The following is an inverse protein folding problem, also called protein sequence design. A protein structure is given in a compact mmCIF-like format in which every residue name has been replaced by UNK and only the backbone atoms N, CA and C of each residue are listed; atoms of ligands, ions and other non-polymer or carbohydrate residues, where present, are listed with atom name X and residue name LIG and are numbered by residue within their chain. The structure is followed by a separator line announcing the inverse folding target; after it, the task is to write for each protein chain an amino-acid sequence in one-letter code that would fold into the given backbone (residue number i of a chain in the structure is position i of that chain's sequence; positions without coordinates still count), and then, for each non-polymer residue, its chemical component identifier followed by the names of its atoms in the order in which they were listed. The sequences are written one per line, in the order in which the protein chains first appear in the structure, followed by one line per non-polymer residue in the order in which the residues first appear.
data_IF_172939445326
#
_entry.id   IF_172939445326
#
_cell.length_a   1.000
_cell.length_b   1.000
_cell.length_c   1.000
_cell.angle_alpha   90.00
_cell.angle_beta   90.00
_cell.angle_gamma   90.00
#
_symmetry.space_group_name_H-M   'P 1'
#
loop_
_entity.id
_entity.type
_entity.pdbx_description
1 polymer ?
#
# COMPACT_ATOMS: atom_id res chain seq x y z
N UNK A 1 26.63 -34.37 8.97
CA UNK A 1 25.14 -34.67 7.95
C UNK A 1 24.69 -33.23 7.78
N UNK A 2 24.46 -32.56 6.93
CA UNK A 2 23.79 -31.46 6.61
C UNK A 2 22.54 -31.28 6.72
N UNK A 3 21.85 -30.59 7.65
CA UNK A 3 20.35 -30.80 7.51
C UNK A 3 20.06 -29.79 6.53
N UNK A 4 19.27 -30.11 5.20
CA UNK A 4 18.74 -29.76 4.42
C UNK A 4 17.86 -28.18 5.19
N UNK A 5 17.98 -26.97 4.65
CA UNK A 5 17.32 -25.82 5.45
C UNK A 5 15.53 -26.30 5.50
N UNK A 6 14.96 -25.59 6.17
CA UNK A 6 13.91 -26.03 6.16
C UNK A 6 13.72 -25.14 5.15
N UNK A 7 12.76 -25.60 3.87
CA UNK A 7 12.09 -24.96 3.17
C UNK A 7 11.05 -23.52 3.83
N UNK A 8 10.99 -22.59 3.59
CA UNK A 8 9.92 -21.42 4.53
C UNK A 8 9.06 -21.62 3.80
N UNK A 9 7.62 -22.10 4.13
CA UNK A 9 6.86 -22.55 3.41
C UNK A 9 5.91 -20.86 3.68
N UNK A 10 5.65 -20.58 2.46
CA UNK A 10 4.69 -19.38 2.34
C UNK A 10 3.43 -19.50 2.48
N UNK A 11 2.69 -19.20 3.43
CA UNK A 11 1.31 -19.67 3.63
C UNK A 11 0.29 -18.42 3.17
N UNK A 12 -0.56 -18.39 2.41
CA UNK A 12 -0.79 -17.48 1.51
C UNK A 12 -2.41 -17.52 2.23
N UNK A 13 -2.88 -16.66 3.08
CA UNK A 13 -4.23 -16.34 3.54
C UNK A 13 -5.21 -15.70 2.68
N UNK A 14 -6.01 -16.41 2.18
CA UNK A 14 -7.22 -15.35 1.18
C UNK A 14 -6.58 -15.55 -0.71
N UNK A 15 -6.02 -15.66 -1.13
CA UNK A 15 -5.80 -16.34 -2.60
C UNK A 15 -6.49 -17.50 -3.03
N UNK A 16 -6.97 -17.37 -4.06
CA UNK A 16 -7.61 -18.42 -4.78
C UNK A 16 -6.83 -19.42 -5.29
N UNK A 17 -6.54 -20.75 -5.03
CA UNK A 17 -6.01 -21.40 -5.96
C UNK A 17 -6.28 -21.45 -7.54
N UNK A 18 -7.40 -20.98 -7.79
CA UNK A 18 -7.93 -20.35 -9.69
C UNK A 18 -8.33 -19.03 -9.78
N UNK A 19 -7.66 -18.25 -10.45
CA UNK A 19 -7.88 -17.19 -10.65
C UNK A 19 -9.79 -17.08 -11.26
N UNK A 20 -10.73 -16.64 -10.74
CA UNK A 20 -11.71 -16.11 -10.96
C UNK A 20 -11.40 -15.36 -12.64
N UNK A 21 -12.11 -15.68 -14.14
CA UNK A 21 -12.18 -14.70 -14.96
C UNK A 21 -12.74 -13.57 -15.06
N UNK A 22 -13.29 -12.67 -14.16
CA UNK A 22 -13.66 -11.59 -13.53
C UNK A 22 -13.01 -11.22 -12.32
N UNK A 23 -12.09 -9.96 -12.22
CA UNK A 23 -11.58 -9.95 -10.91
C UNK A 23 -12.54 -8.82 -9.73
N UNK A 24 -13.06 -9.43 -9.11
CA UNK A 24 -14.03 -9.42 -8.22
C UNK A 24 -13.10 -9.69 -6.93
N UNK A 25 -13.18 -8.98 -5.75
CA UNK A 25 -12.60 -8.91 -4.54
C UNK A 25 -13.87 -10.08 -3.53
N UNK A 26 -12.96 -10.89 -2.79
CA UNK A 26 -13.77 -11.98 -1.85
C UNK A 26 -14.81 -11.28 -1.47
N UNK A 27 -14.49 -9.86 -0.32
CA UNK A 27 -15.61 -9.12 0.14
C UNK A 27 -16.91 -8.88 -0.49
N UNK A 28 -16.31 -8.95 -2.47
CA UNK A 28 -17.46 -8.48 -3.33
C UNK A 28 -18.37 -9.69 -3.61
N UNK A 29 -17.61 -10.88 -3.91
CA UNK A 29 -18.03 -12.26 -3.91
C UNK A 29 -19.47 -12.54 -2.86
N UNK A 30 -18.58 -12.32 -1.60
CA UNK A 30 -19.07 -12.62 0.04
C UNK A 30 -20.54 -11.53 -0.16
N UNK A 31 -20.51 -10.59 -0.19
CA UNK A 31 -21.79 -9.29 -0.40
C UNK A 31 -22.89 -10.43 -1.92
N UNK A 32 -22.15 -10.31 -2.89
CA UNK A 32 -22.87 -11.24 -4.04
C UNK A 32 -23.78 -12.26 -3.34
N UNK A 33 -23.01 -13.48 -2.67
CA UNK A 33 -23.55 -14.19 -1.76
C UNK A 33 -24.74 -13.99 -1.01
N UNK A 34 -24.61 -13.09 -0.02
CA UNK A 34 -25.27 -12.49 0.90
C UNK A 34 -26.45 -12.09 0.31
N UNK A 35 -26.41 -10.99 -0.38
CA UNK A 35 -27.85 -10.55 -1.18
C UNK A 35 -28.97 -11.94 -1.81
N UNK A 36 -27.73 -12.72 -2.62
CA UNK A 36 -28.15 -14.19 -3.15
C UNK A 36 -29.53 -14.62 -2.07
N UNK A 37 -28.42 -14.60 -1.13
CA UNK A 37 -29.11 -15.86 -0.19
C UNK A 37 -30.22 -15.40 0.51
N UNK A 38 -30.41 -13.94 0.79
CA UNK A 38 -31.26 -12.98 1.42
C UNK A 38 -32.72 -12.93 0.74
N UNK A 39 -32.32 -12.89 -0.55
CA UNK A 39 -33.54 -13.04 -1.67
C UNK A 39 -34.11 -14.21 -2.14
N UNK A 40 -33.21 -15.00 -1.76
CA UNK A 40 -33.87 -16.47 -1.53
C UNK A 40 -34.82 -16.91 -0.21
N UNK A 41 -34.23 -16.89 0.52
CA UNK A 41 -34.38 -17.56 1.69
C UNK A 41 -34.61 -16.30 2.95
N UNK A 42 -34.90 -14.95 2.53
CA UNK A 42 -35.00 -13.76 3.53
C UNK A 42 -33.97 -13.99 4.86
N UNK A 43 -33.28 -14.78 4.76
CA UNK A 43 -32.17 -15.03 6.05
C UNK A 43 -30.42 -14.48 5.26
N UNK A 44 -29.55 -14.72 6.44
CA UNK A 44 -28.22 -14.65 6.02
C UNK A 44 -28.10 -15.86 5.55
N UNK A 45 -26.34 -16.09 4.86
CA UNK A 45 -26.46 -17.67 4.39
C UNK A 45 -25.94 -18.15 6.25
N UNK A 46 -25.93 -19.28 5.95
CA UNK A 46 -26.20 -19.94 7.05
C UNK A 46 -24.44 -20.58 7.33
N UNK A 47 -23.49 -20.43 8.10
CA UNK A 47 -22.00 -20.50 8.50
C UNK A 47 -22.18 -21.72 7.62
N UNK A 48 -21.00 -22.01 6.85
CA UNK A 48 -20.75 -23.30 6.53
C UNK A 48 -20.28 -24.58 7.30
N UNK A 49 -20.95 -25.46 7.73
CA UNK A 49 -20.37 -26.92 8.57
C UNK A 49 -19.37 -27.03 8.40
N UNK A 50 -18.12 -27.22 9.37
CA UNK A 50 -16.64 -27.34 9.25
C UNK A 50 -16.34 -28.81 9.36
N UNK A 51 -17.56 -29.84 9.26
CA UNK A 51 -17.63 -31.10 9.25
C UNK A 51 -18.57 -31.75 7.94
N UNK A 52 -18.43 -32.43 7.07
CA UNK A 52 -17.24 -33.45 7.11
C UNK A 52 -15.60 -32.56 6.22
N UNK A 53 -14.63 -32.76 6.78
CA UNK A 53 -13.07 -31.87 6.36
C UNK A 53 -13.07 -32.56 5.19
N UNK A 54 -13.19 -33.86 5.01
CA UNK A 54 -13.00 -34.54 3.23
C UNK A 54 -13.68 -33.54 2.38
N UNK A 55 -12.78 -33.38 1.36
CA UNK A 55 -13.55 -32.29 -0.01
C UNK A 55 -14.49 -33.68 -0.93
N UNK A 56 -14.65 -34.78 -0.86
CA UNK A 56 -15.08 -35.70 -1.62
C UNK A 56 -16.49 -35.90 -0.82
N UNK A 57 -16.46 -36.12 0.82
CA UNK A 57 -17.87 -35.95 1.15
C UNK A 57 -18.34 -34.70 1.40
N UNK A 58 -17.74 -33.32 1.16
CA UNK A 58 -18.63 -32.28 1.18
C UNK A 58 -18.78 -31.96 -0.13
N UNK A 59 -18.39 -32.63 -1.29
CA UNK A 59 -19.14 -32.47 -2.66
C UNK A 59 -20.50 -33.01 -2.98
N UNK A 60 -20.31 -34.70 -2.04
CA UNK A 60 -21.58 -34.97 -1.98
C UNK A 60 -22.78 -35.05 -1.57
N UNK A 61 -22.22 -33.97 0.00
CA UNK A 61 -23.35 -32.84 0.65
C UNK A 61 -23.87 -31.80 0.03
N UNK A 62 -23.14 -31.37 -1.20
CA UNK A 62 -23.53 -30.34 -2.06
C UNK A 62 -22.68 -29.43 -1.05
N UNK A 63 -21.73 -29.35 0.02
CA UNK A 63 -21.06 -28.33 0.81
C UNK A 63 -20.36 -27.95 0.06
N UNK A 64 -19.57 -26.19 0.07
CA UNK A 64 -18.78 -25.78 -0.88
C UNK A 64 -17.45 -25.93 -0.02
N UNK A 65 -16.45 -26.30 -0.56
CA UNK A 65 -14.98 -27.28 -0.13
C UNK A 65 -14.69 -26.23 1.08
N UNK A 66 -13.43 -26.38 2.21
CA UNK A 66 -13.16 -26.26 3.14
C UNK A 66 -11.90 -24.74 2.87
N UNK A 67 -12.06 -23.84 3.09
CA UNK A 67 -10.73 -22.79 2.95
C UNK A 67 -9.30 -23.79 3.32
N UNK A 68 -8.48 -24.13 2.45
CA UNK A 68 -7.01 -24.43 2.50
C UNK A 68 -6.54 -23.49 2.11
N UNK A 69 -5.46 -23.11 3.48
CA UNK A 69 -4.48 -22.42 2.75
C UNK A 69 -3.60 -22.35 1.56
N UNK A 70 -3.88 -21.55 0.51
CA UNK A 70 -2.58 -22.03 -0.23
C UNK A 70 -1.30 -21.78 -0.30
N UNK A 71 -1.16 -23.57 -0.36
CA UNK A 71 0.63 -23.53 -0.38
C UNK A 71 1.50 -23.67 -1.36
N UNK A 72 2.04 -22.05 -1.51
CA UNK A 72 2.61 -21.74 -3.05
C UNK A 72 4.27 -22.92 -2.39
N UNK A 73 4.70 -23.98 -3.09
CA UNK A 73 5.86 -24.20 -3.51
C UNK A 73 6.79 -23.34 -3.88
N UNK A 74 8.08 -22.86 -3.19
CA UNK A 74 8.89 -22.32 -2.99
C UNK A 74 9.23 -21.79 -4.48
N UNK A 75 8.66 -20.65 -4.95
CA UNK A 75 9.74 -20.20 -5.94
C UNK A 75 10.89 -20.24 -6.70
N UNK A 76 12.02 -20.52 -6.84
CA UNK A 76 13.33 -21.36 -6.52
C UNK A 76 13.99 -19.76 -6.58
N UNK A 77 13.40 -18.72 -7.05
CA UNK A 77 13.75 -17.51 -7.11
C UNK A 77 13.13 -16.62 -5.90
N UNK A 78 13.47 -16.72 -4.60
CA UNK A 78 13.41 -16.18 -3.66
C UNK A 78 14.70 -15.27 -3.92
N UNK A 79 14.33 -13.92 -4.14
CA UNK A 79 15.24 -12.88 -3.89
C UNK A 79 15.85 -12.98 -2.59
N UNK A 80 16.85 -13.35 -2.18
CA UNK A 80 17.72 -13.32 -0.96
C UNK A 80 17.47 -12.31 -0.37
N UNK A 81 17.20 -11.95 1.03
CA UNK A 81 16.91 -10.59 1.64
C UNK A 81 18.47 -10.50 1.55
N UNK A 82 19.32 -11.01 1.91
CA UNK A 82 21.01 -10.31 1.45
C UNK A 82 21.39 -9.63 0.44
N UNK A 83 20.33 -10.09 -0.70
CA UNK A 83 20.79 -9.14 -1.89
C UNK A 83 19.97 -8.18 -1.91
N UNK A 84 19.10 -7.80 -1.09
CA UNK A 84 18.26 -6.45 -1.03
C UNK A 84 19.35 -5.04 -1.00
N UNK A 85 19.83 -3.71 -1.52
CA UNK A 85 20.36 -3.06 -1.69
C UNK A 85 20.35 -2.45 0.26
N UNK A 86 22.06 -2.13 0.57
CA UNK A 86 21.49 -1.49 1.82
C UNK A 86 20.62 -0.25 2.41
N UNK A 87 20.68 0.38 1.44
CA UNK A 87 19.92 1.40 1.26
C UNK A 87 18.49 1.45 0.66
N UNK A 88 17.41 1.63 1.38
CA UNK A 88 16.44 1.73 0.58
C UNK A 88 15.88 3.07 0.35
N UNK A 89 16.22 3.35 -1.12
CA UNK A 89 15.79 4.60 -1.47
C UNK A 89 14.47 4.88 -2.30
N UNK A 90 13.44 5.03 -2.01
CA UNK A 90 12.79 5.37 -2.57
C UNK A 90 12.62 6.78 -3.85
N UNK A 91 12.37 5.67 -4.88
CA UNK A 91 12.60 6.72 -6.60
C UNK A 91 11.10 6.52 -7.08
N UNK A 92 10.07 7.72 -7.29
CA UNK A 92 9.09 7.78 -8.02
C UNK A 92 9.10 7.50 -9.34
N UNK A 93 8.36 5.66 -9.24
CA UNK A 93 8.43 5.16 -10.91
C UNK A 93 6.97 5.48 -11.63
N UNK A 94 7.67 5.87 -12.58
CA UNK A 94 6.51 6.51 -13.92
C UNK A 94 6.36 5.01 -14.57
N UNK A 95 5.02 4.87 -14.85
CA UNK A 95 4.81 3.63 -15.67
C UNK A 95 3.78 4.21 -17.02
N UNK A 96 4.19 3.52 -18.10
CA UNK A 96 3.25 3.98 -19.32
C UNK A 96 2.09 3.34 -18.87
N UNK A 97 1.23 4.08 -19.23
CA UNK A 97 0.02 3.30 -19.51
C UNK A 97 -0.24 2.84 -20.75
N UNK A 98 0.81 2.02 -21.31
CA UNK A 98 0.32 1.09 -22.62
C UNK A 98 0.47 2.17 -23.76
N UNK A 99 0.64 1.47 -24.80
CA UNK A 99 0.60 1.83 -26.30
C UNK A 99 -0.58 2.80 -26.74
N UNK A 100 -1.12 4.22 -26.26
CA UNK A 100 -2.17 4.97 -26.33
C UNK A 100 -2.79 6.12 -25.23
N UNK A 101 -2.43 5.88 -24.16
CA UNK A 101 -2.36 6.98 -23.27
C UNK A 101 -1.57 7.95 -23.04
N UNK A 102 -1.62 9.25 -22.98
CA UNK A 102 -1.04 10.46 -22.83
C UNK A 102 -0.67 10.64 -21.41
N UNK A 103 -1.17 10.08 -20.42
CA UNK A 103 -0.97 9.99 -19.22
C UNK A 103 -0.14 9.01 -18.26
N UNK A 104 0.61 9.58 -18.11
CA UNK A 104 1.89 8.95 -16.87
C UNK A 104 1.46 8.97 -15.59
N UNK A 105 1.10 7.38 -15.09
CA UNK A 105 1.07 6.99 -13.74
C UNK A 105 2.10 7.47 -13.26
N UNK A 106 2.53 8.19 -12.13
CA UNK A 106 3.64 8.33 -11.25
C UNK A 106 3.35 7.36 -9.92
N UNK A 107 3.80 6.15 -9.93
CA UNK A 107 3.84 5.55 -8.19
C UNK A 107 4.91 5.73 -6.98
N UNK A 108 3.76 6.30 -6.23
CA UNK A 108 5.04 6.83 -4.47
C UNK A 108 4.84 5.46 -4.14
N UNK A 109 5.34 4.76 -4.51
CA UNK A 109 5.76 3.44 -3.68
C UNK A 109 7.13 3.10 -3.55
N UNK A 110 7.47 2.37 -2.46
CA UNK A 110 9.00 1.81 -2.46
C UNK A 110 8.69 0.21 -3.57
N UNK A 111 7.74 -0.72 -3.15
CA UNK A 111 7.08 -1.58 -3.39
C UNK A 111 7.17 -1.58 -4.73
N UNK A 112 6.84 -0.81 -5.59
CA UNK A 112 6.36 -0.80 -6.49
C UNK A 112 7.75 -1.08 -7.30
N UNK A 113 8.68 -0.61 -6.96
CA UNK A 113 10.64 -0.62 -7.43
C UNK A 113 10.72 -1.73 -7.70
N UNK A 114 11.46 -2.34 -9.10
CA UNK A 114 11.92 -3.67 -9.42
C UNK A 114 12.35 -4.27 -7.87
N UNK A 115 13.32 -3.67 -7.46
CA UNK A 115 14.43 -4.21 -6.08
C UNK A 115 13.42 -4.59 -5.14
N UNK A 116 12.24 -3.98 -5.39
CA UNK A 116 11.55 -4.28 -3.81
C UNK A 116 10.13 -4.57 -4.42
N UNK A 117 9.65 -5.22 -5.23
CA UNK A 117 8.69 -5.56 -5.98
C UNK A 117 8.22 -6.70 -4.97
N UNK A 118 9.03 -7.50 -4.74
CA UNK A 118 8.95 -8.90 -3.92
C UNK A 118 8.67 -8.88 -2.24
N UNK A 119 8.40 -7.41 -1.56
CA UNK A 119 8.59 -7.18 -0.28
C UNK A 119 7.09 -6.33 -0.44
N UNK A 120 6.27 -6.56 0.98
CA UNK A 120 5.63 -5.95 1.48
C UNK A 120 6.51 -4.78 2.32
N UNK A 121 5.44 -3.63 2.52
CA UNK A 121 5.94 -2.23 3.08
C UNK A 121 6.71 -3.07 4.59
N UNK A 122 6.15 -3.42 5.27
CA UNK A 122 6.03 -4.18 6.43
C UNK A 122 7.70 -4.91 6.80
N UNK A 123 7.70 -5.63 5.55
CA UNK A 123 8.92 -6.62 5.61
C UNK A 123 9.87 -5.31 5.34
N UNK A 124 9.58 -4.63 4.64
CA UNK A 124 10.93 -3.31 4.11
C UNK A 124 11.25 -2.51 5.72
N UNK A 125 10.56 -2.11 6.32
CA UNK A 125 10.43 -1.69 7.48
C UNK A 125 11.10 -2.98 8.35
N UNK A 126 10.57 -4.33 8.75
CA UNK A 126 11.24 -5.00 9.79
C UNK A 126 12.73 -5.23 9.59
N UNK A 127 13.17 -5.54 7.88
CA UNK A 127 14.41 -5.20 7.86
C UNK A 127 15.35 -3.85 7.78
N UNK A 128 15.08 -2.95 7.83
CA UNK A 128 15.20 -1.59 8.30
C UNK A 128 15.28 -1.86 9.42
N UNK A 129 14.47 -2.17 10.77
CA UNK A 129 14.83 -2.30 12.03
C UNK A 129 15.51 -3.07 12.27
N UNK A 130 15.81 -4.49 11.98
CA UNK A 130 16.77 -5.25 12.29
C UNK A 130 18.39 -4.90 11.97
N UNK A 131 18.38 -4.20 11.17
CA UNK A 131 19.41 -3.54 10.57
C UNK A 131 19.88 -2.01 11.14
N UNK A 132 19.19 -2.17 12.24
CA UNK A 132 19.22 -0.67 13.22
C UNK A 132 19.22 0.60 11.96
N UNK A 133 18.76 0.29 11.52
CA UNK A 133 18.08 1.58 10.55
C UNK A 133 16.80 2.24 10.72
N UNK A 134 16.77 2.19 11.76
CA UNK A 134 15.17 2.93 11.94
C UNK A 134 15.48 4.64 12.05
N UNK A 135 16.08 5.02 11.92
CA UNK A 135 16.02 7.06 11.35
C UNK A 135 16.44 6.66 9.87
N UNK A 136 15.41 7.82 8.73
CA UNK A 136 16.05 8.02 7.53
C UNK A 136 17.73 8.33 7.63
N UNK A 137 18.05 7.91 7.05
CA UNK A 137 19.62 8.47 6.93
C UNK A 137 19.38 10.08 6.88
N UNK A 138 20.51 10.71 7.93
CA UNK A 138 20.45 12.04 7.95
C UNK A 138 20.49 12.89 6.21
N UNK A 139 19.64 13.62 6.41
CA UNK A 139 19.57 14.03 5.00
C UNK A 139 21.13 14.26 5.07
N UNK A 140 21.50 14.00 3.99
CA UNK A 140 23.39 15.17 3.60
C UNK A 140 23.04 16.48 3.26
N UNK A 141 23.01 17.40 4.19
CA UNK A 141 22.53 18.61 3.57
C UNK A 141 23.10 18.58 2.51
N UNK A 142 22.77 18.83 1.47
CA UNK A 142 23.82 19.21 0.41
C UNK A 142 24.66 20.30 0.98
N UNK A 143 26.06 20.01 0.80
CA UNK A 143 27.02 20.59 1.35
C UNK A 143 26.67 21.86 0.48
N UNK A 144 26.09 23.17 0.56
CA UNK A 144 25.88 24.24 -0.01
C UNK A 144 27.50 24.46 -0.24
N UNK A 145 27.42 24.28 -1.62
CA UNK A 145 29.37 24.66 -2.19
C UNK A 145 29.14 25.77 -1.95
N UNK A 146 30.07 26.56 -1.40
CA UNK A 146 30.91 27.66 -0.90
C UNK A 146 30.90 28.58 -2.14
N UNK A 147 30.33 28.91 -3.27
CA UNK A 147 30.16 29.57 -3.89
C UNK A 147 30.37 30.98 -3.46
N UNK A 148 31.49 31.43 -3.66
CA UNK A 148 31.81 33.27 -2.83
C UNK A 148 31.04 33.71 -3.96
N UNK A 149 29.77 34.50 -2.71
CA UNK A 149 28.89 35.21 -3.23
C UNK A 149 28.97 36.63 -3.85
N UNK A 150 29.00 36.26 -5.13
CA UNK A 150 28.85 37.54 -6.36
C UNK A 150 28.10 38.51 -5.67
N UNK A 151 28.28 40.02 -5.69
CA UNK A 151 27.28 40.70 -5.81
C UNK A 151 26.22 40.90 -6.49
N UNK A 152 25.56 40.44 -6.04
CA UNK A 152 23.48 40.35 -6.66
C UNK A 152 23.34 41.70 -6.93
N UNK A 153 23.01 42.41 -8.44
CA UNK A 153 22.44 43.14 -9.27
C UNK A 153 21.57 43.36 -8.14
N UNK A 154 20.73 44.62 -7.69
CA UNK A 154 19.57 45.14 -7.30
C UNK A 154 18.45 45.29 -7.76
N UNK A 155 18.04 44.55 -8.32
CA UNK A 155 16.62 44.76 -9.44
C UNK A 155 15.27 44.54 -8.45
N UNK A 156 14.53 45.96 -8.40
CA UNK A 156 13.12 46.20 -7.60
C UNK A 156 12.42 45.00 -8.39
N UNK A 157 11.76 44.26 -7.36
CA UNK A 157 11.03 43.14 -7.55
C UNK A 157 9.51 43.81 -7.49
N UNK A 158 9.31 43.00 -8.86
CA UNK A 158 7.65 43.18 -9.40
C UNK A 158 7.07 42.68 -8.38
N UNK A 159 5.31 42.64 -8.05
CA UNK A 159 4.55 41.52 -8.15
C UNK A 159 4.63 40.51 -8.77
N UNK A 160 4.50 39.21 -8.17
CA UNK A 160 4.86 38.00 -8.32
C UNK A 160 3.25 37.42 -8.70
N UNK A 161 2.81 37.36 -9.85
CA UNK A 161 1.64 36.70 -10.24
C UNK A 161 1.32 35.14 -9.28
N UNK A 162 -0.01 35.15 -8.65
CA UNK A 162 0.10 33.84 -7.69
C UNK A 162 0.42 32.76 -8.67
N UNK A 163 0.63 31.59 -8.01
CA UNK A 163 1.06 30.32 -8.83
C UNK A 163 -0.26 29.79 -9.27
N UNK A 164 -0.19 29.51 -9.73
CA UNK A 164 -0.85 28.54 -10.36
C UNK A 164 -1.13 27.09 -10.67
N UNK A 165 -1.47 26.31 -9.17
CA UNK A 165 -1.27 24.97 -9.21
C UNK A 165 -1.92 24.54 -10.36
N UNK A 166 -0.86 24.12 -11.39
CA UNK A 166 -1.50 23.12 -12.24
C UNK A 166 -1.73 22.19 -11.47
N UNK A 167 -3.16 21.52 -11.41
CA UNK A 167 -3.31 20.24 -11.07
C UNK A 167 -2.72 18.86 -11.57
N UNK A 168 -1.60 18.44 -11.45
CA UNK A 168 -1.11 17.00 -11.35
C UNK A 168 -1.72 16.27 -9.90
N UNK A 169 -2.22 15.19 -10.26
CA UNK A 169 -2.24 14.52 -9.35
C UNK A 169 -1.19 13.96 -9.09
N UNK A 170 -0.26 14.46 -8.23
CA UNK A 170 1.03 13.90 -7.31
C UNK A 170 0.27 13.14 -6.23
N UNK A 171 -0.30 11.91 -6.19
CA UNK A 171 -0.33 11.05 -5.05
C UNK A 171 0.93 11.03 -4.23
N UNK A 172 1.35 12.42 -3.73
CA UNK A 172 1.96 12.77 -2.47
C UNK A 172 1.66 11.76 -1.29
N UNK A 173 2.57 10.96 -1.07
CA UNK A 173 2.12 10.12 0.28
C UNK A 173 2.30 11.11 1.33
N UNK A 174 0.63 11.01 2.08
CA UNK A 174 0.73 12.73 2.91
C UNK A 174 1.63 12.41 4.42
N UNK A 175 2.66 12.26 4.20
CA UNK A 175 4.10 11.79 5.43
C UNK A 175 4.77 12.88 5.70
N UNK A 176 4.85 13.71 5.13
CA UNK A 176 5.62 14.60 5.81
C UNK A 176 5.09 15.74 6.46
N UNK A 177 4.13 16.04 6.93
CA UNK A 177 3.39 16.93 7.91
C UNK A 177 3.68 16.31 9.44
N UNK A 178 4.72 16.90 9.82
CA UNK A 178 5.16 16.28 11.61
C UNK A 178 3.81 16.10 12.64
N UNK A 179 2.85 17.58 12.04
CA UNK A 179 1.51 17.53 12.97
C UNK A 179 0.53 16.86 12.73
N UNK A 180 0.36 15.89 11.76
CA UNK A 180 -0.87 14.81 11.54
C UNK A 180 -0.65 13.84 11.21
N UNK A 181 -0.78 12.79 11.93
CA UNK A 181 -0.94 11.02 11.41
C UNK A 181 -1.57 11.16 10.41
N UNK A 182 -1.31 9.97 9.37
CA UNK A 182 -1.67 9.31 8.01
C UNK A 182 -3.35 9.56 8.40
N UNK A 183 -3.77 8.49 9.36
CA UNK A 183 -4.88 8.40 9.79
C UNK A 183 -6.36 9.83 10.15
N UNK A 184 -5.52 10.25 10.51
CA UNK A 184 -6.36 12.23 10.80
C UNK A 184 -6.41 12.38 9.38
N UNK A 185 -5.35 12.86 8.57
CA UNK A 185 -5.57 13.14 7.25
C UNK A 185 -6.36 12.33 6.20
N UNK A 186 -6.23 11.24 6.37
CA UNK A 186 -7.30 10.23 5.98
C UNK A 186 -8.89 10.77 6.49
N UNK A 187 -9.06 11.22 7.48
CA UNK A 187 -10.17 10.65 8.33
C UNK A 187 -11.14 12.48 7.69
N UNK A 188 -9.94 13.10 7.74
CA UNK A 188 -9.92 14.85 7.16
C UNK A 188 -10.52 14.90 6.07
N UNK A 189 -10.29 14.03 5.16
CA UNK A 189 -10.28 13.88 4.21
C UNK A 189 -11.90 13.33 3.65
N UNK A 190 -12.35 12.37 4.13
CA UNK A 190 -13.25 11.80 4.01
C UNK A 190 -14.54 12.79 4.32
N UNK A 191 -14.17 13.30 5.31
CA UNK A 191 -15.58 14.24 5.78
C UNK A 191 -15.48 15.24 5.24
N UNK A 192 -14.52 15.95 4.30
CA UNK A 192 -13.96 17.12 4.53
C UNK A 192 -14.68 17.09 2.24
N UNK A 193 -14.01 16.06 1.86
CA UNK A 193 -14.48 15.83 0.89
C UNK A 193 -13.14 16.28 -0.40
N UNK A 194 -12.46 17.18 0.98
CA UNK A 194 -11.08 17.73 -0.22
C UNK A 194 -10.14 17.65 0.88
N UNK A 195 -8.74 17.85 0.32
CA UNK A 195 -7.45 18.10 1.24
C UNK A 195 -7.66 19.15 2.00
N UNK A 196 -7.22 19.29 3.25
CA UNK A 196 -7.73 19.98 4.49
C UNK A 196 -6.40 20.18 5.22
N UNK A 197 -5.97 21.66 5.19
CA UNK A 197 -4.88 22.17 5.78
C UNK A 197 -4.99 21.84 7.25
N UNK A 198 -3.52 21.44 8.18
CA UNK A 198 -3.48 21.35 9.32
C UNK A 198 -4.41 22.36 10.32
N UNK A 199 -4.36 23.61 9.84
CA UNK A 199 -5.16 24.55 10.82
C UNK A 199 -6.42 24.28 10.61
N UNK A 200 -7.18 23.53 9.48
CA UNK A 200 -8.65 23.23 9.56
C UNK A 200 -8.85 22.22 10.30
N UNK A 201 -7.58 21.23 10.44
CA UNK A 201 -8.18 19.83 10.71
C UNK A 201 -8.36 20.90 12.63
N UNK A 202 -7.27 21.09 13.00
CA UNK A 202 -7.36 21.58 14.17
C UNK A 202 -8.37 22.34 14.49
N UNK A 203 -8.70 23.30 14.02
CA UNK A 203 -10.24 24.18 14.14
C UNK A 203 -11.42 22.95 14.01
N UNK A 204 -11.54 21.93 13.40
CA UNK A 204 -12.53 21.31 13.15
C UNK A 204 -12.34 20.18 14.19
N UNK A 205 -11.57 19.96 15.20
CA UNK A 205 -11.37 18.70 15.66
C UNK A 205 -12.25 18.64 16.62
N UNK A 206 -13.26 19.27 17.09
CA UNK A 206 -14.52 19.25 17.62
C UNK A 206 -15.58 18.08 17.05
N UNK A 207 -15.95 18.54 15.83
CA UNK A 207 -16.34 18.16 14.64
C UNK A 207 -15.89 16.68 14.32
N UNK A 208 -14.48 16.56 13.86
CA UNK A 208 -13.71 15.13 13.69
C UNK A 208 -13.60 14.31 14.38
N UNK A 209 -13.50 14.87 15.93
CA UNK A 209 -13.15 14.03 16.73
C UNK A 209 -11.73 12.86 16.46
N UNK A 210 -10.86 13.71 16.37
CA UNK A 210 -9.40 13.14 15.98
C UNK A 210 -9.30 13.22 17.25
N UNK A 211 -8.98 12.22 18.38
CA UNK A 211 -8.24 12.15 19.92
C UNK A 211 -6.58 12.36 19.24
N UNK A 212 -6.31 13.39 20.00
CA UNK A 212 -4.57 13.63 19.62
C UNK A 212 -4.40 13.52 21.46
#
# INVERSE_FOLDING_TARGET
MNSLPKDDVIILMGVPAVRPPLEISYEEQRIQDYLKAFQTTGRPPLPVPETPTDATQRLALGLPPLFEPYVEKPIVNVVKLEDTPEAQVFRPMKMDEGAGSSSQVVFQTIVMQKEFCYFSHEELRYHAYRTGRRNPPESITPELSLLPALPAPVTPLAPRPPLARTATTSLLTINDSPEHSFEELRLAYILLGREATSDEIRQQNSVIRLTV
#
